data_IF_686918612469
#
_entry.id   IF_686918612469
#
_cell.length_a   1.000
_cell.length_b   1.000
_cell.length_c   1.000
_cell.angle_alpha   90.00
_cell.angle_beta   90.00
_cell.angle_gamma   90.00
#
_symmetry.space_group_name_H-M   'P 1'
#
loop_
_entity.id
_entity.type
_entity.pdbx_description
1 polymer ?
#
# COMPACT_ATOMS: atom_id res chain seq x y z
N UNK A 1 -25.63 -12.02 12.67
CA UNK A 1 -25.10 -12.37 11.55
C UNK A 1 -23.39 -11.91 11.23
N UNK A 2 -22.89 -13.43 10.84
CA UNK A 2 -21.45 -13.58 10.65
C UNK A 2 -21.01 -12.99 9.64
N UNK A 3 -19.73 -12.13 10.00
CA UNK A 3 -19.02 -11.73 8.59
C UNK A 3 -18.52 -12.65 8.35
N UNK A 4 -18.58 -12.26 6.48
CA UNK A 4 -18.20 -13.34 5.63
C UNK A 4 -16.85 -12.78 5.26
N UNK A 5 -15.42 -13.44 5.98
CA UNK A 5 -14.25 -13.08 5.00
C UNK A 5 -14.11 -13.82 3.80
N UNK A 6 -13.61 -12.70 2.63
CA UNK A 6 -13.11 -13.02 1.56
C UNK A 6 -11.87 -12.39 1.00
N UNK A 7 -11.13 -13.30 0.60
CA UNK A 7 -9.88 -12.22 -0.50
C UNK A 7 -10.85 -11.99 -2.03
N UNK A 8 -10.58 -10.18 -1.71
CA UNK A 8 -10.62 -9.64 -3.32
C UNK A 8 -9.18 -10.14 -4.40
N UNK A 9 -9.72 -10.57 -5.57
CA UNK A 9 -8.94 -11.56 -6.74
C UNK A 9 -9.61 -11.05 -7.69
N UNK A 10 -8.81 -10.34 -8.71
CA UNK A 10 -9.74 -9.99 -10.12
C UNK A 10 -10.87 -9.38 -10.34
N UNK A 11 -11.51 -9.10 -9.30
CA UNK A 11 -12.85 -8.17 -9.07
C UNK A 11 -13.93 -9.08 -8.46
N UNK A 12 -13.38 -10.49 -7.87
CA UNK A 12 -14.44 -11.68 -7.38
C UNK A 12 -13.92 -11.62 -6.04
N UNK A 13 -14.62 -11.52 -5.19
CA UNK A 13 -14.54 -11.67 -3.73
C UNK A 13 -15.01 -13.29 -3.08
N UNK A 14 -13.64 -14.03 -3.09
CA UNK A 14 -13.68 -15.70 -2.71
C UNK A 14 -13.98 -15.83 -1.14
N UNK A 15 -14.49 -16.07 -0.72
CA UNK A 15 -15.06 -16.15 0.69
C UNK A 15 -14.03 -17.36 1.42
N UNK A 16 -13.37 -16.95 2.44
CA UNK A 16 -12.55 -18.27 2.77
C UNK A 16 -12.97 -19.29 3.50
N UNK A 17 -13.92 -19.30 3.97
CA UNK A 17 -15.08 -20.05 4.61
C UNK A 17 -16.79 -20.02 4.33
N UNK A 18 -16.99 -21.24 4.32
CA UNK A 18 -18.33 -22.14 3.90
C UNK A 18 -18.86 -20.65 4.45
N UNK A 19 -20.16 -19.92 3.30
CA UNK A 19 -21.23 -19.23 3.34
C UNK A 19 -22.51 -19.56 3.59
N UNK A 20 -23.19 -19.26 5.05
CA UNK A 20 -24.45 -19.74 5.10
C UNK A 20 -25.49 -18.58 4.92
N UNK A 21 -26.01 -18.99 4.20
CA UNK A 21 -27.05 -17.69 3.52
C UNK A 21 -28.30 -18.62 3.04
N UNK A 22 -29.06 -17.84 2.85
CA UNK A 22 -30.72 -18.31 2.32
C UNK A 22 -30.65 -18.48 1.12
N UNK A 23 -31.05 -19.48 0.06
CA UNK A 23 -30.80 -19.50 -1.00
C UNK A 23 -31.58 -18.04 -1.77
N UNK A 24 -31.09 -18.00 -3.28
CA UNK A 24 -31.64 -16.81 -3.51
C UNK A 24 -31.90 -15.71 -3.17
N UNK A 25 -31.24 -15.53 -1.77
CA UNK A 25 -31.41 -14.07 -1.51
C UNK A 25 -30.72 -12.17 -1.71
N UNK A 26 -31.39 -11.53 -1.62
CA UNK A 26 -30.65 -10.28 -1.99
C UNK A 26 -29.86 -9.92 -0.57
N UNK A 27 -28.98 -9.27 -0.74
CA UNK A 27 -27.80 -9.24 -0.05
C UNK A 27 -27.21 -7.13 -0.07
N UNK A 28 -26.95 -6.50 0.89
CA UNK A 28 -26.33 -5.65 1.36
C UNK A 28 -24.75 -5.59 1.36
N UNK A 29 -23.42 -5.39 0.57
CA UNK A 29 -22.34 -5.81 0.81
C UNK A 29 -21.31 -4.52 0.60
N UNK A 30 -20.83 -4.57 1.70
CA UNK A 30 -19.90 -3.46 2.19
C UNK A 30 -18.43 -3.54 1.77
N UNK A 31 -17.25 -4.22 1.26
CA UNK A 31 -16.06 -4.11 1.41
C UNK A 31 -15.48 -3.96 2.40
N UNK A 32 -14.81 -4.49 3.94
CA UNK A 32 -13.96 -3.37 4.57
C UNK A 32 -12.25 -4.30 4.49
N UNK A 33 -11.22 -3.44 4.33
CA UNK A 33 -10.20 -4.14 3.97
C UNK A 33 -9.79 -4.70 5.71
N UNK A 34 -9.35 -6.04 5.63
CA UNK A 34 -9.06 -6.49 6.67
C UNK A 34 -7.68 -6.19 7.19
N UNK A 35 -6.71 -5.86 6.23
CA UNK A 35 -5.12 -5.70 6.83
C UNK A 35 -4.99 -4.02 6.08
N UNK A 36 -5.19 -3.11 6.57
CA UNK A 36 -4.17 -1.94 6.16
C UNK A 36 -2.69 -2.63 5.90
N UNK A 37 -2.08 -3.02 4.77
CA UNK A 37 -0.84 -3.31 5.21
C UNK A 37 -0.07 -1.84 4.77
N UNK A 38 0.78 -1.44 5.68
CA UNK A 38 1.04 0.28 5.87
C UNK A 38 1.50 0.91 4.25
N UNK A 39 0.62 1.79 4.26
CA UNK A 39 1.26 2.70 3.13
C UNK A 39 2.61 2.63 2.90
N UNK A 40 3.09 2.21 1.86
CA UNK A 40 4.09 2.34 1.34
C UNK A 40 5.70 2.90 2.46
N UNK A 41 6.13 2.16 3.05
CA UNK A 41 6.64 2.42 4.52
C UNK A 41 7.32 3.57 4.01
N UNK A 42 6.44 4.74 4.74
CA UNK A 42 7.10 5.91 4.31
C UNK A 42 8.73 6.32 5.03
N UNK A 43 8.41 5.77 6.47
CA UNK A 43 9.83 5.94 6.87
C UNK A 43 11.06 5.21 6.14
N UNK A 44 10.73 4.43 5.37
CA UNK A 44 11.59 3.69 4.71
C UNK A 44 12.31 4.47 3.36
N UNK A 45 11.26 5.42 3.00
CA UNK A 45 11.52 6.15 1.87
C UNK A 45 11.80 7.13 2.25
N UNK A 46 11.56 7.71 4.01
CA UNK A 46 12.50 8.89 4.45
C UNK A 46 13.89 8.54 4.98
N UNK A 47 14.26 7.52 4.87
CA UNK A 47 15.30 6.98 5.65
C UNK A 47 16.85 6.96 3.91
N UNK A 48 15.41 6.56 2.79
CA UNK A 48 16.90 6.86 1.75
C UNK A 48 16.68 8.46 1.80
N UNK A 49 15.95 9.04 1.62
CA UNK A 49 15.84 10.77 1.35
C UNK A 49 16.86 11.32 2.42
N UNK A 50 17.01 10.47 3.77
CA UNK A 50 17.92 11.81 5.06
C UNK A 50 19.57 11.00 4.93
N UNK A 51 19.47 9.50 4.15
CA UNK A 51 20.95 9.36 4.11
C UNK A 51 21.65 10.56 2.75
N UNK A 52 20.79 11.02 2.30
CA UNK A 52 21.61 11.78 0.63
C UNK A 52 21.73 13.25 1.45
N UNK A 53 20.86 13.63 2.74
CA UNK A 53 20.83 14.68 3.50
C UNK A 53 22.22 14.91 4.33
N UNK A 54 22.50 13.30 5.32
CA UNK A 54 23.67 13.48 6.03
C UNK A 54 25.23 13.44 4.65
N UNK A 55 25.26 13.67 3.58
CA UNK A 55 26.54 13.33 2.95
C UNK A 55 27.36 14.97 3.30
N UNK A 56 27.02 16.08 3.93
CA UNK A 56 27.51 17.19 4.38
C UNK A 56 27.72 18.15 3.27
N UNK A 57 27.65 17.83 1.88
CA UNK A 57 27.91 18.19 0.48
C UNK A 57 26.26 19.44 0.63
N UNK A 58 26.57 20.41 0.81
CA UNK A 58 25.71 21.65 0.98
C UNK A 58 24.80 22.54 -1.06
N UNK A 59 26.27 21.59 -1.44
CA UNK A 59 26.18 22.16 -3.44
C UNK A 59 26.26 21.09 -3.85
N UNK A 60 25.71 20.01 -4.44
CA UNK A 60 26.13 19.24 -5.44
C UNK A 60 25.66 19.18 -6.95
N UNK A 61 24.62 20.48 -6.54
CA UNK A 61 24.17 21.29 -8.10
C UNK A 61 25.40 22.37 -8.90
N UNK A 62 26.04 23.39 -7.69
CA UNK A 62 27.43 24.21 -8.05
C UNK A 62 27.89 23.38 -8.49
N UNK A 63 28.48 21.73 -8.74
CA UNK A 63 29.56 21.32 -8.98
C UNK A 63 29.67 21.45 -10.39
N UNK A 64 28.03 21.37 -10.92
CA UNK A 64 27.53 20.79 -12.14
C UNK A 64 28.57 21.55 -13.68
N UNK A 65 29.07 22.79 -13.50
CA UNK A 65 29.63 23.72 -14.35
C UNK A 65 31.61 23.39 -14.42
N UNK A 66 31.99 22.77 -13.50
CA UNK A 66 33.18 22.92 -13.60
C UNK A 66 33.84 21.50 -14.37
N UNK A 67 33.03 21.18 -15.20
CA UNK A 67 33.62 20.17 -16.45
C UNK A 67 32.53 20.22 -17.95
N UNK A 68 32.58 21.26 -18.09
CA UNK A 68 31.65 21.60 -19.12
C UNK A 68 33.04 22.40 -19.75
N UNK A 69 33.18 21.74 -21.25
CA UNK A 69 34.17 22.35 -22.03
C UNK A 69 33.17 23.55 -22.99
#
# INVERSE_FOLDING_TARGET
>A
MDTIQAIYDDGIFRPISPVVLPNKCRVEFEPRLVNDAPSDDMDAIYEILDRRHSTGITDLAARHNEHQP
#
